data_IF_386370466429
#
_entry.id   IF_386370466429
#
_cell.length_a   1.000
_cell.length_b   1.000
_cell.length_c   1.000
_cell.angle_alpha   90.00
_cell.angle_beta   90.00
_cell.angle_gamma   90.00
#
_symmetry.space_group_name_H-M   'P 1'
#
loop_
_entity.id
_entity.type
_entity.pdbx_description
1 polymer ?
#
# COMPACT_ATOMS: atom_id res chain seq x y z
N UNK A 1 -28.86 24.17 -41.40
CA UNK A 1 -28.97 23.97 -39.65
C UNK A 1 -29.40 22.66 -39.02
N UNK A 2 -29.99 21.83 -39.72
CA UNK A 2 -30.09 20.22 -39.28
C UNK A 2 -28.62 19.58 -39.38
N UNK A 3 -28.31 19.09 -40.18
CA UNK A 3 -26.99 18.58 -40.46
C UNK A 3 -26.36 18.72 -39.96
N UNK A 4 -25.88 20.23 -39.59
CA UNK A 4 -24.67 20.66 -38.35
C UNK A 4 -24.61 19.87 -37.38
N UNK A 5 -26.07 19.82 -36.58
CA UNK A 5 -25.94 19.31 -35.33
C UNK A 5 -25.59 17.86 -35.45
N UNK A 6 -26.20 17.43 -36.32
CA UNK A 6 -25.97 15.69 -36.54
C UNK A 6 -24.22 15.12 -36.29
N UNK A 7 -23.65 16.15 -37.06
CA UNK A 7 -22.32 15.94 -36.71
C UNK A 7 -21.89 16.31 -35.25
N UNK A 8 -22.41 17.35 -34.37
CA UNK A 8 -21.99 17.36 -33.27
C UNK A 8 -21.98 16.67 -32.51
N UNK A 9 -23.34 16.08 -32.43
CA UNK A 9 -23.25 14.61 -31.46
C UNK A 9 -22.50 13.75 -31.94
N UNK A 10 -22.08 13.18 -33.19
CA UNK A 10 -21.52 12.41 -33.42
C UNK A 10 -20.17 12.59 -32.90
N UNK A 11 -19.67 13.54 -33.04
CA UNK A 11 -18.23 14.39 -32.34
C UNK A 11 -18.27 14.02 -30.87
N UNK A 12 -19.56 14.30 -30.03
CA UNK A 12 -19.66 14.72 -28.65
C UNK A 12 -19.91 12.82 -28.45
N UNK A 13 -19.99 12.02 -28.74
CA UNK A 13 -20.50 10.76 -29.02
C UNK A 13 -19.08 10.03 -28.40
N UNK A 14 -18.62 10.39 -29.98
CA UNK A 14 -17.31 10.08 -30.08
C UNK A 14 -16.15 10.06 -28.83
N UNK A 15 -16.17 11.64 -28.47
CA UNK A 15 -14.98 12.12 -27.44
C UNK A 15 -15.43 11.36 -25.97
N UNK A 16 -16.70 10.88 -25.63
CA UNK A 16 -17.15 10.57 -24.46
C UNK A 16 -16.60 8.40 -24.87
N UNK A 17 -16.72 7.89 -25.82
CA UNK A 17 -16.61 6.90 -26.14
C UNK A 17 -15.07 6.74 -26.04
N UNK A 18 -13.89 7.57 -26.77
CA UNK A 18 -12.59 7.38 -26.70
C UNK A 18 -12.07 8.49 -25.05
N UNK A 19 -12.80 8.49 -24.07
CA UNK A 19 -12.39 9.31 -23.16
C UNK A 19 -12.37 8.41 -22.20
N UNK A 20 -11.73 7.27 -22.22
CA UNK A 20 -11.07 6.20 -21.10
C UNK A 20 -10.46 6.98 -19.97
N UNK A 21 -11.21 7.63 -18.92
CA UNK A 21 -11.04 8.44 -17.64
C UNK A 21 -10.80 7.10 -16.73
N UNK A 22 -10.12 6.69 -17.21
CA UNK A 22 -10.26 5.31 -15.81
C UNK A 22 -10.04 5.74 -14.47
N UNK A 23 -11.53 6.10 -13.89
CA UNK A 23 -11.85 6.14 -12.27
C UNK A 23 -10.42 6.15 -11.57
N UNK A 24 -9.31 7.26 -11.37
CA UNK A 24 -8.29 7.01 -10.44
C UNK A 24 -8.68 6.67 -9.37
N UNK A 25 -8.22 5.37 -8.81
CA UNK A 25 -8.18 4.76 -7.71
C UNK A 25 -7.38 5.49 -6.84
N UNK A 26 -8.67 5.94 -5.55
CA UNK A 26 -7.49 6.70 -4.46
C UNK A 26 -7.90 5.42 -3.82
N UNK A 27 -6.60 5.56 -3.26
CA UNK A 27 -6.48 4.16 -1.76
C UNK A 27 -5.98 5.22 -0.78
N UNK A 28 -6.25 5.07 0.30
CA UNK A 28 -6.21 5.92 1.73
C UNK A 28 -4.72 4.98 2.03
N UNK A 29 -3.97 5.40 2.78
CA UNK A 29 -3.07 4.92 3.34
C UNK A 29 -3.63 3.86 4.69
N UNK A 30 -3.49 2.00 4.63
CA UNK A 30 -3.38 1.39 5.27
C UNK A 30 -2.80 1.34 6.22
N UNK A 31 -3.85 1.21 7.56
CA UNK A 31 -2.46 0.89 8.56
C UNK A 31 -3.10 -0.38 9.18
N UNK A 32 -2.58 -1.07 10.07
CA UNK A 32 -2.57 -2.61 10.63
C UNK A 32 -1.59 -2.66 11.37
N UNK A 33 -2.38 -3.10 12.48
CA UNK A 33 -1.41 -3.75 13.98
C UNK A 33 -1.73 -5.14 13.59
N UNK A 34 0.08 -5.24 13.19
CA UNK A 34 0.33 -7.04 13.60
C UNK A 34 0.87 -7.07 14.34
N UNK A 35 1.78 -8.78 14.81
CA UNK A 35 2.81 -9.52 15.28
C UNK A 35 3.66 -9.84 14.81
N UNK A 36 4.92 -8.94 14.93
CA UNK A 36 5.99 -9.64 14.89
C UNK A 36 6.43 -11.42 14.92
N UNK A 37 7.39 -11.71 14.41
CA UNK A 37 7.59 -13.69 15.34
C UNK A 37 8.30 -13.54 16.39
N UNK A 38 8.86 -12.08 17.06
CA UNK A 38 9.46 -12.19 18.42
C UNK A 38 8.20 -12.01 19.19
N UNK A 39 7.21 -11.89 19.02
CA UNK A 39 5.60 -11.38 19.62
C UNK A 39 5.40 -9.67 20.02
N UNK A 40 6.55 -8.84 19.46
CA UNK A 40 6.23 -7.88 19.38
C UNK A 40 5.25 -7.27 18.59
N UNK A 41 4.11 -6.43 18.92
CA UNK A 41 3.04 -5.33 17.78
C UNK A 41 3.96 -4.61 17.44
N UNK A 42 3.33 -4.24 16.12
CA UNK A 42 3.90 -2.86 15.42
C UNK A 42 2.72 -2.24 14.91
N UNK A 43 2.16 -1.30 14.44
CA UNK A 43 1.46 -0.63 13.72
C UNK A 43 2.19 -0.19 12.40
N UNK A 44 1.91 -1.06 10.94
CA UNK A 44 2.52 -0.99 9.69
C UNK A 44 1.75 0.42 9.04
N UNK A 45 1.78 1.39 8.75
CA UNK A 45 1.31 2.15 7.77
C UNK A 45 1.80 2.23 6.52
N UNK A 46 1.24 1.74 5.30
CA UNK A 46 1.39 1.44 3.80
C UNK A 46 0.92 3.11 2.97
N UNK A 47 1.63 3.49 2.25
CA UNK A 47 1.07 4.68 1.48
C UNK A 47 0.81 3.82 0.06
N UNK A 48 0.04 3.90 -0.68
CA UNK A 48 0.26 2.90 -1.75
C UNK A 48 -0.14 3.76 -3.26
N UNK A 49 0.35 3.61 -4.41
CA UNK A 49 0.14 3.99 -5.38
C UNK A 49 -0.92 3.32 -6.16
N UNK A 50 -1.71 3.62 -7.31
CA UNK A 50 -2.95 3.23 -7.62
C UNK A 50 -1.90 2.31 -9.28
N UNK A 51 -0.91 3.05 -9.49
CA UNK A 51 -0.41 2.82 -10.90
C UNK A 51 1.13 1.65 -10.43
N UNK A 52 1.93 2.08 -9.32
CA UNK A 52 3.28 1.67 -9.64
C UNK A 52 3.03 0.37 -8.04
N UNK A 53 2.11 0.30 -6.99
CA UNK A 53 1.99 -0.46 -6.20
C UNK A 53 2.68 0.45 -4.71
N UNK A 54 3.42 -0.11 -3.99
CA UNK A 54 3.37 0.78 -2.62
C UNK A 54 4.52 1.83 -3.05
N UNK A 55 4.71 3.03 -2.14
CA UNK A 55 5.31 4.13 -2.10
C UNK A 55 6.24 4.19 -0.69
N UNK A 56 5.66 4.04 0.49
CA UNK A 56 5.98 3.65 1.70
C UNK A 56 5.47 3.13 2.31
N UNK A 57 6.35 2.62 3.34
CA UNK A 57 5.80 1.57 4.78
C UNK A 57 6.13 2.31 5.87
N UNK A 58 5.61 2.86 6.81
CA UNK A 58 6.38 3.39 8.24
C UNK A 58 5.61 1.98 9.24
N UNK A 59 6.93 1.85 9.91
CA UNK A 59 6.54 0.90 11.08
C UNK A 59 6.41 1.76 12.35
N UNK A 60 5.71 1.41 13.23
CA UNK A 60 5.55 2.33 14.76
C UNK A 60 4.92 1.04 15.71
N UNK A 61 5.70 1.34 16.26
CA UNK A 61 5.52 0.90 17.92
C UNK A 61 4.99 1.20 18.85
N UNK A 62 3.40 0.41 18.75
CA UNK A 62 2.37 0.89 20.24
C UNK A 62 2.78 0.92 20.98
N UNK A 63 3.89 0.09 21.64
CA UNK A 63 4.57 -0.44 23.26
C UNK A 63 5.76 1.22 23.33
N UNK A 64 5.87 2.22 22.28
CA UNK A 64 6.80 3.12 22.19
C UNK A 64 8.43 2.72 23.01
N UNK A 65 8.66 1.17 22.66
CA UNK A 65 9.63 0.70 23.43
C UNK A 65 10.71 0.31 22.18
N UNK A 66 10.30 0.68 21.40
CA UNK A 66 11.17 0.88 19.58
C UNK A 66 11.13 2.48 18.93
N UNK A 67 12.08 2.69 18.68
CA UNK A 67 11.96 3.76 17.14
C UNK A 67 10.91 3.47 16.20
N UNK A 68 10.59 4.35 15.52
CA UNK A 68 9.37 4.28 14.42
C UNK A 68 11.08 4.31 13.45
N UNK A 69 10.50 3.39 12.48
CA UNK A 69 11.27 3.13 11.10
C UNK A 69 10.49 3.24 10.31
N UNK A 70 11.22 3.51 8.94
CA UNK A 70 10.70 3.61 7.61
C UNK A 70 11.31 2.69 7.03
N UNK A 71 10.81 1.80 6.57
CA UNK A 71 11.12 0.36 5.53
C UNK A 71 11.62 1.17 4.48
N UNK A 72 12.99 0.16 3.99
CA UNK A 72 13.38 0.57 2.70
C UNK A 72 12.83 -1.02 2.02
N UNK A 73 12.05 -0.09 0.69
CA UNK A 73 11.21 -0.30 -0.15
C UNK A 73 12.42 -2.00 -0.57
N UNK A 74 12.19 -2.99 -1.14
CA UNK A 74 13.45 -3.97 -1.85
C UNK A 74 12.75 -4.17 -3.47
N UNK A 75 11.27 -4.30 -3.08
CA UNK A 75 9.78 -4.12 -3.91
C UNK A 75 8.90 -4.46 -4.31
N UNK A 76 7.79 -4.05 -5.08
CA UNK A 76 6.69 -3.41 -5.16
C UNK A 76 5.87 -4.63 -6.03
N UNK A 77 5.25 -4.94 -6.27
CA UNK A 77 4.56 -5.00 -6.96
C UNK A 77 2.96 -4.84 -7.05
N UNK A 78 1.39 -4.78 -8.06
CA UNK A 78 0.35 -4.54 -7.94
C UNK A 78 0.34 -3.35 -8.54
N UNK A 79 -0.86 -2.83 -7.66
CA UNK A 79 -2.09 -2.01 -8.41
C UNK A 79 -3.24 -1.95 -8.80
N UNK A 80 -4.11 -1.25 -9.07
CA UNK A 80 -5.52 -1.38 -9.39
C UNK A 80 -5.88 -1.86 -11.24
N UNK A 81 -5.08 -2.34 -11.48
CA UNK A 81 -5.17 -3.41 -12.73
C UNK A 81 -5.35 -4.89 -12.11
N UNK A 82 -4.41 -5.00 -11.21
CA UNK A 82 -3.99 -6.15 -10.67
C UNK A 82 -4.84 -6.87 -9.43
N UNK A 83 -5.81 -6.19 -8.75
CA UNK A 83 -6.53 -6.24 -7.82
C UNK A 83 -5.87 -6.37 -6.78
N UNK A 84 -4.65 -6.11 -6.21
CA UNK A 84 -3.54 -6.49 -5.32
C UNK A 84 -2.67 -5.46 -5.45
N UNK A 85 -1.81 -5.43 -3.85
CA UNK A 85 -0.53 -4.71 -4.54
C UNK A 85 0.23 -5.63 -3.30
N UNK A 86 1.31 -6.34 -3.49
CA UNK A 86 2.48 -6.58 -2.77
C UNK A 86 3.48 -5.55 -2.46
N UNK A 87 4.46 -5.57 -1.33
CA UNK A 87 5.45 -5.38 -1.06
C UNK A 87 6.19 -6.00 -0.03
N UNK A 88 7.97 -6.00 -0.59
CA UNK A 88 8.91 -6.71 0.26
C UNK A 88 9.38 -5.61 0.49
N UNK A 89 10.44 -5.60 1.89
CA UNK A 89 11.45 -4.43 2.43
C UNK A 89 12.09 -5.07 3.55
N UNK A 90 12.98 -4.60 3.97
CA UNK A 90 13.85 -4.42 5.40
C UNK A 90 13.46 -3.00 6.07
N UNK A 91 13.69 -2.98 7.39
CA UNK A 91 13.93 -2.24 8.05
C UNK A 91 14.66 -2.89 9.60
N UNK A 92 15.22 -1.52 10.30
CA UNK A 92 15.98 -1.32 10.97
C UNK A 92 15.69 -0.89 12.18
N UNK A 93 15.31 -1.58 13.38
CA UNK A 93 14.89 -0.32 14.75
C UNK A 93 15.70 -0.51 15.56
N UNK A 94 16.01 0.16 16.67
CA UNK A 94 16.83 0.39 17.51
C UNK A 94 15.37 0.20 19.27
N UNK A 95 15.94 -1.21 19.68
CA UNK A 95 15.24 -1.58 20.48
C UNK A 95 15.91 -1.11 21.90
N UNK A 96 14.39 0.04 22.63
CA UNK A 96 15.17 0.42 23.58
C UNK A 96 15.51 -0.18 25.37
N UNK A 97 14.50 -1.58 25.34
CA UNK A 97 14.98 -2.67 26.49
C UNK A 97 15.72 -3.16 26.02
N UNK A 98 17.07 -3.95 25.13
CA UNK A 98 17.88 -4.86 24.82
C UNK A 98 18.62 -3.61 24.71
N UNK A 99 19.05 -2.26 24.45
CA UNK A 99 20.05 -1.17 23.86
C UNK A 99 20.60 -1.95 22.74
N UNK A 100 20.02 -2.60 21.40
CA UNK A 100 20.80 -3.21 20.40
C UNK A 100 20.05 -2.94 19.22
N UNK A 101 20.49 -2.92 18.38
CA UNK A 101 19.80 -2.73 16.66
C UNK A 101 19.18 -4.20 16.39
N UNK A 102 17.85 -4.39 15.67
CA UNK A 102 17.36 -5.30 15.13
C UNK A 102 16.97 -5.15 14.36
N UNK A 103 17.04 -6.14 13.17
CA UNK A 103 16.78 -6.16 11.50
C UNK A 103 15.37 -7.37 11.44
N UNK A 104 14.45 -6.14 10.68
CA UNK A 104 13.32 -7.22 10.16
C UNK A 104 13.09 -7.07 8.69
N UNK A 105 12.24 -8.32 8.13
CA UNK A 105 12.07 -8.01 6.85
C UNK A 105 10.17 -8.03 7.10
N UNK A 106 9.97 -7.09 5.84
CA UNK A 106 8.23 -6.81 5.85
C UNK A 106 8.04 -7.54 4.80
N UNK A 107 6.68 -8.27 4.61
CA UNK A 107 5.79 -8.88 3.19
C UNK A 107 4.50 -8.45 3.69
N UNK A 108 4.09 -7.77 2.75
CA UNK A 108 2.51 -7.24 2.74
C UNK A 108 2.13 -7.65 1.39
N UNK A 109 0.53 -8.30 1.52
CA UNK A 109 -0.04 -8.58 0.03
C UNK A 109 -1.48 -7.77 0.44
N UNK A 110 -1.88 -6.89 -0.27
CA UNK A 110 -3.21 -6.57 0.47
C UNK A 110 -4.19 -6.31 -1.07
N UNK A 111 -5.68 -6.48 -0.69
CA UNK A 111 -6.64 -5.92 -1.81
C UNK A 111 -6.70 -4.72 -2.23
N UNK A 112 -7.05 -4.39 -3.70
CA UNK A 112 -7.12 -2.65 -3.99
C UNK A 112 -8.87 -2.29 -3.53
N UNK A 113 -8.83 -1.25 -2.84
CA UNK A 113 -9.42 -0.42 -1.59
C UNK A 113 -9.81 -1.19 -0.65
N UNK A 114 -8.40 -2.12 -0.03
CA UNK A 114 -8.39 -2.39 1.35
C UNK A 114 -7.54 -1.21 2.05
N UNK A 115 -8.35 -0.95 3.43
CA UNK A 115 -7.93 0.40 4.00
C UNK A 115 -7.72 0.23 5.94
N UNK A 116 -6.96 -0.93 5.81
CA UNK A 116 -6.38 -1.39 7.12
C UNK A 116 -7.49 -2.69 8.52
N UNK A 117 -8.74 -2.20 7.45
CA UNK A 117 -10.02 -2.68 8.97
C UNK A 117 -10.31 -4.46 8.87
N UNK A 118 -10.02 -4.88 7.39
CA UNK A 118 -10.47 -6.24 7.69
C UNK A 118 -9.18 -6.62 7.20
N UNK A 119 -8.40 -7.69 8.15
CA UNK A 119 -7.22 -8.16 8.00
C UNK A 119 -7.47 -9.72 7.21
N UNK A 120 -8.42 -10.28 6.59
CA UNK A 120 -8.60 -11.04 5.81
C UNK A 120 -8.49 -10.97 4.39
N UNK A 121 -8.58 -9.46 4.24
CA UNK A 121 -8.15 -9.24 2.93
C UNK A 121 -7.02 -8.72 2.54
N UNK A 122 -6.16 -8.48 3.83
CA UNK A 122 -4.64 -8.32 3.50
C UNK A 122 -3.77 -9.11 4.25
N UNK A 123 -2.44 -10.36 3.66
CA UNK A 123 -1.84 -10.68 5.05
C UNK A 123 -0.42 -9.73 5.17
N UNK A 124 -0.06 -10.04 6.29
CA UNK A 124 0.80 -9.21 6.51
C UNK A 124 2.12 -9.93 7.36
N UNK A 125 3.45 -10.08 7.55
CA UNK A 125 4.21 -10.81 7.76
C UNK A 125 5.48 -9.84 8.30
N UNK A 126 5.71 -9.69 9.35
CA UNK A 126 7.24 -9.22 9.88
C UNK A 126 8.17 -10.10 10.43
N UNK A 127 8.74 -10.65 9.55
CA UNK A 127 10.21 -11.66 10.19
C UNK A 127 11.59 -11.10 10.50
N UNK A 128 12.14 -11.39 11.52
CA UNK A 128 13.25 -11.12 11.74
C UNK A 128 14.53 -11.21 10.96
N UNK A 129 15.48 -10.84 10.90
CA UNK A 129 15.98 -10.75 9.33
C UNK A 129 17.30 -11.81 10.22
N UNK A 130 17.74 -13.03 9.82
CA UNK A 130 18.92 -13.79 10.45
C UNK A 130 20.12 -12.99 10.19
#
# INVERSE_FOLDING_TARGET
MKKSILILSLFLSFFAICSSVKAQCVQPPAQILTTAYDQSQYYVTVTLNPTTGAQSVLIEDPSNTANNAYVTIDSTYGGCSLSAYEVYGSFIIFDIPSQSYKRYSVALTAQTGFDGTDPERGAYTIGEYF
#
